data_IF_713934051023
#
_entry.id   IF_713934051023
#
_cell.length_a   1.000
_cell.length_b   1.000
_cell.length_c   1.000
_cell.angle_alpha   90.00
_cell.angle_beta   90.00
_cell.angle_gamma   90.00
#
_symmetry.space_group_name_H-M   'P 1'
#
loop_
_entity.id
_entity.type
_entity.pdbx_description
1 polymer ?
#
# COMPACT_ATOMS: atom_id res chain seq x y z
N UNK A 1 -9.12 2.95 -22.51
CA UNK A 1 -7.59 2.23 -22.45
C UNK A 1 -7.41 2.95 -21.06
N UNK A 2 -6.51 2.09 -20.59
CA UNK A 2 -5.73 2.30 -18.93
C UNK A 2 -4.98 3.11 -19.19
N UNK A 3 -5.20 4.58 -18.75
CA UNK A 3 -4.14 5.61 -18.55
C UNK A 3 -2.57 5.27 -17.53
N UNK A 4 -1.42 5.00 -17.94
CA UNK A 4 -0.50 4.32 -17.79
C UNK A 4 1.04 5.37 -18.32
N UNK A 5 2.17 5.07 -17.28
CA UNK A 5 3.07 6.40 -17.69
C UNK A 5 3.04 7.61 -17.72
N UNK A 6 3.98 8.57 -18.62
CA UNK A 6 3.74 9.81 -18.64
C UNK A 6 3.07 10.54 -19.60
N UNK A 7 2.56 11.19 -19.43
CA UNK A 7 1.29 12.01 -20.31
C UNK A 7 1.73 13.17 -20.71
N UNK A 8 2.83 13.50 -21.57
CA UNK A 8 3.22 14.21 -22.66
C UNK A 8 2.16 15.43 -23.06
N UNK A 9 0.97 14.84 -23.61
CA UNK A 9 -0.03 15.40 -24.01
C UNK A 9 -0.99 16.59 -23.26
N UNK A 10 -1.21 15.66 -21.79
CA UNK A 10 -2.11 16.87 -20.55
C UNK A 10 -0.72 17.60 -20.06
N UNK A 11 -1.45 19.02 -20.23
CA UNK A 11 -0.94 19.57 -19.06
C UNK A 11 -1.91 20.42 -18.17
N UNK A 12 -1.75 20.75 -16.74
CA UNK A 12 -2.40 20.87 -15.65
C UNK A 12 -1.29 22.31 -15.45
N UNK A 13 -2.25 23.03 -14.59
CA UNK A 13 -1.75 23.97 -13.58
C UNK A 13 -1.00 23.44 -12.80
N UNK A 14 0.53 24.03 -12.62
CA UNK A 14 1.17 23.49 -11.46
C UNK A 14 1.92 24.82 -10.72
N UNK A 15 2.16 24.49 -9.40
CA UNK A 15 2.98 25.60 -8.98
C UNK A 15 4.36 25.32 -8.44
N UNK A 16 4.87 23.87 -8.64
CA UNK A 16 6.49 23.36 -8.64
C UNK A 16 6.79 22.34 -9.45
N UNK A 17 7.87 22.03 -9.87
CA UNK A 17 8.38 21.32 -10.41
C UNK A 17 7.62 19.91 -10.72
N UNK A 18 7.17 19.21 -9.77
CA UNK A 18 7.35 18.26 -9.47
C UNK A 18 5.53 19.07 -8.11
N UNK A 19 4.75 18.13 -8.72
CA UNK A 19 3.59 18.12 -7.23
C UNK A 19 2.78 16.10 -7.34
N UNK A 20 2.69 16.07 -6.04
CA UNK A 20 2.05 14.99 -5.95
C UNK A 20 0.63 14.80 -5.18
N UNK A 21 -0.16 14.16 -5.71
CA UNK A 21 -1.28 14.03 -5.58
C UNK A 21 -1.60 12.82 -5.06
N UNK A 22 -1.93 13.06 -3.79
CA UNK A 22 -2.23 11.70 -2.75
C UNK A 22 -3.13 11.62 -1.51
N UNK A 23 -2.81 10.44 -0.46
CA UNK A 23 -3.75 10.17 0.07
C UNK A 23 -2.79 9.25 1.16
N UNK A 24 -2.85 10.21 2.57
CA UNK A 24 -2.43 9.84 3.84
C UNK A 24 -2.57 7.98 4.25
N UNK A 25 -3.69 7.18 3.87
CA UNK A 25 -3.76 6.02 4.10
C UNK A 25 -3.66 4.94 2.50
N UNK A 26 -3.32 6.00 1.67
CA UNK A 26 -3.27 5.02 0.19
C UNK A 26 -1.63 4.33 0.37
N UNK A 27 -1.39 3.03 0.09
CA UNK A 27 -0.28 2.40 0.02
C UNK A 27 0.56 3.15 -0.88
N UNK A 28 -0.21 3.27 -2.57
CA UNK A 28 0.56 3.56 -3.36
C UNK A 28 1.27 5.09 -3.33
N UNK A 29 0.33 5.71 -2.36
CA UNK A 29 0.28 6.87 -1.93
C UNK A 29 1.63 7.19 -1.13
N UNK A 30 1.89 6.27 0.00
CA UNK A 30 2.95 6.15 0.82
C UNK A 30 4.15 5.62 0.22
N UNK A 31 3.94 4.51 -1.35
CA UNK A 31 5.13 4.18 -2.18
C UNK A 31 5.86 5.96 -2.69
N UNK A 32 4.84 6.25 -3.29
CA UNK A 32 5.40 7.76 -3.89
C UNK A 32 5.83 8.70 -2.87
N UNK A 33 5.64 9.12 -1.76
CA UNK A 33 6.21 9.99 -0.89
C UNK A 33 7.40 9.62 -0.11
N UNK A 34 7.40 8.06 -0.42
CA UNK A 34 8.80 7.57 0.47
C UNK A 34 10.19 7.52 -0.96
N UNK A 35 9.57 7.08 -2.05
CA UNK A 35 10.21 7.65 -3.49
C UNK A 35 10.85 9.12 -3.46
N UNK A 36 9.87 10.00 -3.58
CA UNK A 36 10.09 11.21 -3.48
C UNK A 36 11.48 11.85 -2.76
N UNK A 37 10.94 11.77 -1.75
CA UNK A 37 12.35 11.92 0.00
C UNK A 37 13.35 10.98 -0.64
N UNK A 38 13.40 9.76 -1.01
CA UNK A 38 14.76 9.14 -1.34
C UNK A 38 15.56 9.63 -2.25
N UNK A 39 14.51 9.54 -3.16
CA UNK A 39 15.51 10.55 -4.72
C UNK A 39 15.67 12.31 -4.60
N UNK A 40 15.29 12.46 -2.96
CA UNK A 40 15.37 14.14 -2.96
C UNK A 40 14.90 14.99 -4.03
N UNK A 41 13.46 14.86 -4.32
CA UNK A 41 12.81 16.01 -4.91
C UNK A 41 11.93 16.07 -4.56
N UNK A 42 12.07 17.23 -4.20
CA UNK A 42 10.58 18.42 -3.36
C UNK A 42 10.10 18.29 -4.42
N UNK A 43 8.41 17.98 -3.50
CA UNK A 43 7.33 18.52 -4.43
C UNK A 43 6.38 19.38 -3.72
N UNK A 44 5.25 19.91 -4.09
CA UNK A 44 4.01 20.39 -3.88
C UNK A 44 3.04 19.49 -3.59
N UNK A 45 2.52 19.79 -2.50
CA UNK A 45 1.54 18.56 -1.50
C UNK A 45 -0.15 18.86 -2.11
N UNK A 46 -0.30 18.09 -2.71
CA UNK A 46 -1.86 17.73 -2.86
C UNK A 46 -2.70 16.64 -2.21
N UNK A 47 -3.18 17.08 -1.06
CA UNK A 47 -4.08 15.61 -0.22
C UNK A 47 -5.11 15.81 -1.28
N UNK A 48 -5.72 14.51 -0.98
CA UNK A 48 -7.02 13.92 -1.50
C UNK A 48 -7.68 13.14 -1.01
N UNK A 49 -8.62 13.09 -0.45
CA UNK A 49 -9.60 12.67 0.56
C UNK A 49 -10.20 11.28 -0.34
N UNK A 50 -10.22 10.07 0.14
CA UNK A 50 -10.79 9.13 -0.31
C UNK A 50 -11.58 8.67 0.75
N UNK A 51 -12.55 7.73 0.44
CA UNK A 51 -13.93 7.35 1.62
C UNK A 51 -13.40 6.94 2.94
N UNK A 52 -12.84 6.21 2.55
CA UNK A 52 -12.00 5.25 3.92
C UNK A 52 -11.16 6.51 5.08
N UNK A 53 -10.88 7.88 4.14
CA UNK A 53 -10.00 9.20 4.93
C UNK A 53 -11.28 10.15 4.84
N UNK A 54 -12.63 9.80 4.72
CA UNK A 54 -13.36 11.02 5.02
C UNK A 54 -14.67 11.10 4.03
N UNK A 55 -14.06 11.23 2.70
CA UNK A 55 -15.34 11.69 1.43
C UNK A 55 -14.54 11.32 0.09
N UNK A 56 -15.48 11.29 -0.98
CA UNK A 56 -15.30 10.68 -2.30
C UNK A 56 -14.65 11.38 -2.65
N UNK A 57 -13.63 12.61 -2.65
CA UNK A 57 -12.60 13.40 -3.52
C UNK A 57 -12.35 12.92 -4.80
N UNK A 58 -11.63 11.97 -4.74
CA UNK A 58 -10.47 11.45 -6.09
C UNK A 58 -11.74 10.86 -7.01
N UNK A 59 -13.11 10.84 -7.19
CA UNK A 59 -14.13 10.89 -7.75
C UNK A 59 -14.98 12.29 -8.11
N UNK A 60 -14.35 13.46 -7.58
CA UNK A 60 -15.03 14.82 -7.86
C UNK A 60 -14.08 15.47 -9.05
N UNK A 61 -15.36 16.46 -9.69
CA UNK A 61 -14.94 17.13 -10.81
C UNK A 61 -13.59 17.38 -10.98
N UNK A 62 -13.16 17.97 -9.98
CA UNK A 62 -11.23 19.05 -9.81
C UNK A 62 -10.54 17.42 -9.83
N UNK A 63 -10.60 16.65 -9.60
CA UNK A 63 -9.44 15.58 -9.35
C UNK A 63 -9.75 14.92 -10.72
N UNK A 64 -10.66 14.62 -10.97
CA UNK A 64 -10.64 13.81 -12.40
C UNK A 64 -10.67 14.84 -13.80
N UNK A 65 -10.28 15.80 -13.38
CA UNK A 65 -9.54 16.36 -14.56
C UNK A 65 -7.52 16.06 -14.18
N UNK A 66 -7.38 15.77 -13.12
CA UNK A 66 -6.00 15.31 -13.14
C UNK A 66 -5.83 13.34 -13.21
N UNK A 67 -6.79 13.10 -13.00
CA UNK A 67 -6.73 11.85 -12.97
C UNK A 67 -8.10 11.09 -13.80
N UNK A 68 -8.64 11.17 -14.74
CA UNK A 68 -9.68 10.05 -15.26
C UNK A 68 -10.35 9.11 -14.79
N UNK A 69 -9.58 8.15 -13.76
CA UNK A 69 -9.45 6.87 -13.50
C UNK A 69 -9.67 7.01 -12.07
N UNK A 70 -9.86 7.94 -11.32
CA UNK A 70 -10.17 8.67 -9.83
C UNK A 70 -8.92 7.81 -9.36
N UNK A 71 -7.74 7.34 -9.47
CA UNK A 71 -7.05 6.55 -8.47
C UNK A 71 -5.68 7.16 -8.33
N UNK A 72 -5.23 7.09 -7.08
CA UNK A 72 -4.03 7.72 -6.13
C UNK A 72 -2.97 6.72 -5.95
N UNK A 73 -1.99 6.96 -6.31
CA UNK A 73 -1.38 8.69 -6.32
C UNK A 73 -1.21 9.22 -7.66
N UNK A 74 -0.99 10.41 -8.16
CA UNK A 74 -0.67 11.02 -9.39
C UNK A 74 0.71 11.72 -9.25
N UNK A 75 1.75 11.37 -9.62
CA UNK A 75 2.98 12.22 -9.95
C UNK A 75 2.61 13.04 -11.00
N UNK A 76 2.66 14.61 -10.71
CA UNK A 76 3.13 15.63 -11.91
C UNK A 76 4.31 16.27 -12.10
N UNK A 77 4.94 15.99 -13.27
CA UNK A 77 6.14 16.13 -13.54
C UNK A 77 6.36 18.23 -14.62
N UNK A 78 6.31 19.33 -14.30
CA UNK A 78 6.09 20.36 -15.00
C UNK A 78 4.63 20.07 -15.84
N UNK A 79 4.15 20.17 -14.89
CA UNK A 79 1.95 19.89 -15.39
C UNK A 79 1.68 18.96 -15.88
N UNK A 80 3.08 17.82 -16.28
CA UNK A 80 2.42 16.17 -16.99
C UNK A 80 2.40 15.47 -16.10
N UNK A 81 1.06 14.89 -16.22
CA UNK A 81 0.63 13.84 -15.17
C UNK A 81 1.33 12.41 -15.53
N UNK A 82 1.87 11.67 -14.46
CA UNK A 82 2.08 10.20 -14.58
C UNK A 82 1.49 9.62 -13.62
N UNK A 83 1.02 8.16 -14.42
CA UNK A 83 0.43 7.51 -14.41
C UNK A 83 0.62 6.03 -13.48
N UNK A 84 -0.28 5.30 -12.74
CA UNK A 84 0.36 3.86 -12.21
C UNK A 84 1.79 4.26 -10.93
N UNK A 85 1.50 3.81 -10.01
CA UNK A 85 2.58 4.12 -8.88
C UNK A 85 3.99 3.46 -9.54
N UNK A 86 3.85 2.27 -9.84
CA UNK A 86 5.29 1.64 -10.44
C UNK A 86 5.86 2.55 -11.83
N UNK A 87 5.09 2.80 -12.57
CA UNK A 87 5.73 3.99 -13.34
C UNK A 87 6.46 5.07 -12.74
N UNK A 88 5.16 5.82 -12.05
CA UNK A 88 5.58 6.96 -11.36
C UNK A 88 7.04 6.63 -10.36
N UNK A 89 7.27 5.89 -9.10
CA UNK A 89 8.85 5.66 -9.01
C UNK A 89 9.70 5.41 -10.12
N UNK A 90 9.57 4.91 -11.23
CA UNK A 90 10.87 4.48 -11.85
C UNK A 90 10.74 5.86 -12.61
N UNK A 91 9.93 6.70 -12.97
CA UNK A 91 10.19 7.63 -14.09
C UNK A 91 10.52 9.34 -13.04
N UNK A 92 10.89 9.09 -11.97
CA UNK A 92 11.26 9.93 -10.67
C UNK A 92 13.04 9.63 -10.49
N UNK A 93 12.90 8.29 -10.44
CA UNK A 93 14.49 7.85 -10.20
C UNK A 93 15.22 8.28 -11.51
N UNK A 94 14.68 8.16 -12.77
CA UNK A 94 14.79 8.79 -14.21
C UNK A 94 15.46 9.95 -14.16
N UNK A 95 15.11 10.95 -13.22
CA UNK A 95 14.91 12.52 -13.47
C UNK A 95 16.15 12.52 -12.86
N UNK A 96 16.22 12.09 -11.29
CA UNK A 96 16.95 12.14 -10.03
C UNK A 96 18.25 12.02 -10.43
N UNK A 97 19.20 11.96 -11.54
CA UNK A 97 20.66 11.86 -12.04
C UNK A 97 21.07 10.48 -10.76
N UNK A 98 22.46 11.52 -10.39
CA UNK A 98 23.07 10.34 -9.47
C UNK A 98 21.94 9.41 -8.33
N UNK A 99 21.41 10.15 -7.96
CA UNK A 99 20.46 9.24 -6.84
C UNK A 99 19.23 8.76 -7.19
N UNK A 100 19.06 9.24 -8.03
CA UNK A 100 18.33 8.07 -9.13
C UNK A 100 18.82 6.56 -9.59
N UNK A 101 20.24 6.68 -10.18
CA UNK A 101 20.91 6.26 -10.71
C UNK A 101 21.87 4.82 -9.30
N UNK A 102 22.18 5.36 -8.36
CA UNK A 102 21.74 4.46 -7.04
C UNK A 102 20.55 3.79 -6.64
N UNK A 103 19.50 4.32 -6.51
CA UNK A 103 18.05 3.28 -7.09
C UNK A 103 17.43 2.44 -7.03
N UNK A 104 17.72 3.22 -8.72
CA UNK A 104 17.32 2.29 -9.48
C UNK A 104 18.62 2.02 -10.73
N UNK A 105 19.15 1.53 -10.97
CA UNK A 105 20.68 1.20 -11.66
C UNK A 105 20.13 1.38 -13.45
N UNK A 106 21.12 1.69 -13.93
CA UNK A 106 21.08 1.43 -15.21
C UNK A 106 21.14 -0.18 -15.54
N UNK A 107 20.72 -0.41 -16.87
CA UNK A 107 20.57 -1.97 -17.38
C UNK A 107 21.55 -2.70 -16.98
N UNK A 108 21.34 -4.10 -15.94
CA UNK A 108 22.13 -4.27 -15.49
C UNK A 108 21.73 -5.84 -14.56
N UNK A 109 22.40 -6.61 -14.04
CA UNK A 109 21.56 -7.43 -13.53
C UNK A 109 20.91 -7.22 -12.20
N UNK A 110 21.39 -6.58 -11.11
CA UNK A 110 20.84 -5.73 -10.27
C UNK A 110 19.62 -5.33 -10.82
N UNK A 111 19.50 -4.24 -12.05
CA UNK A 111 18.45 -3.41 -12.41
C UNK A 111 17.27 -4.71 -12.40
N UNK A 112 17.63 -5.81 -13.42
CA UNK A 112 16.15 -6.66 -13.69
C UNK A 112 16.27 -7.14 -12.20
N UNK A 113 16.94 -7.71 -10.84
CA UNK A 113 16.12 -7.90 -9.77
C UNK A 113 15.48 -7.00 -9.48
N UNK A 114 15.93 -5.59 -9.26
CA UNK A 114 14.87 -4.38 -8.35
C UNK A 114 13.46 -4.47 -9.34
N UNK A 115 13.61 -4.72 -10.81
CA UNK A 115 12.35 -4.51 -11.19
C UNK A 115 11.35 -6.00 -11.15
N UNK A 116 12.03 -6.88 -10.93
CA UNK A 116 11.43 -8.27 -10.33
C UNK A 116 11.02 -8.00 -9.17
N UNK A 117 11.30 -7.23 -7.81
CA UNK A 117 10.98 -7.48 -6.70
C UNK A 117 9.62 -5.87 -6.74
N UNK A 118 9.72 -4.98 -7.52
CA UNK A 118 9.05 -3.79 -7.76
C UNK A 118 7.87 -4.58 -8.02
N UNK A 119 7.65 -5.63 -9.27
CA UNK A 119 6.82 -5.95 -9.59
C UNK A 119 6.04 -6.85 -8.73
N UNK A 120 6.48 -8.03 -8.60
CA UNK A 120 5.88 -8.54 -7.08
C UNK A 120 5.11 -7.97 -6.09
N UNK A 121 5.79 -6.71 -5.77
CA UNK A 121 4.93 -5.55 -4.80
C UNK A 121 4.34 -4.61 -5.41
N UNK A 122 3.55 -5.38 -6.74
CA UNK A 122 3.00 -4.42 -7.55
C UNK A 122 1.20 -4.60 -7.65
N UNK A 123 0.48 -3.49 -7.73
CA UNK A 123 -1.33 -4.11 -8.00
C UNK A 123 -1.50 -4.26 -9.12
N UNK A 124 -1.87 -4.40 -10.24
CA UNK A 124 -2.39 -4.19 -11.47
C UNK A 124 -2.99 -5.25 -12.12
N UNK A 125 -3.82 -4.46 -12.68
CA UNK A 125 -5.45 -5.22 -13.30
C UNK A 125 -6.57 -5.70 -11.93
N UNK A 126 -7.04 -6.33 -11.76
CA UNK A 126 -8.11 -6.78 -10.77
C UNK A 126 -6.96 -7.60 -9.77
N UNK A 127 -6.97 -6.53 -8.35
CA UNK A 127 -6.40 -7.14 -7.29
C UNK A 127 -7.03 -7.95 -6.49
N UNK A 128 -7.83 -8.51 -6.58
CA UNK A 128 -8.30 -9.35 -6.09
C UNK A 128 -7.90 -10.94 -6.61
N UNK A 129 -7.46 -10.78 -8.00
CA UNK A 129 -6.96 -12.11 -9.07
C UNK A 129 -5.39 -12.09 -8.35
N UNK A 130 -4.68 -13.27 -8.77
CA UNK A 130 -3.52 -13.34 -9.62
C UNK A 130 -2.37 -12.94 -7.71
N UNK A 131 -3.22 -13.06 -6.68
CA UNK A 131 -2.19 -12.94 -5.20
C UNK A 131 -1.10 -14.13 -5.24
N UNK A 132 -1.59 -14.89 -5.87
CA UNK A 132 -0.14 -15.75 -6.13
C UNK A 132 1.25 -15.34 -6.58
N UNK A 133 0.92 -14.51 -7.76
CA UNK A 133 2.23 -13.90 -8.80
C UNK A 133 2.64 -12.69 -7.79
N UNK A 134 1.53 -12.04 -7.14
CA UNK A 134 2.38 -10.58 -6.70
C UNK A 134 1.73 -10.16 -5.36
N UNK A 135 2.56 -10.03 -4.30
CA UNK A 135 2.33 -9.61 -3.31
C UNK A 135 1.66 -8.32 -2.74
N UNK A 136 1.38 -7.56 -3.88
CA UNK A 136 0.71 -6.27 -3.65
C UNK A 136 -0.87 -6.55 -4.15
N UNK A 137 -1.03 -7.74 -4.34
CA UNK A 137 -2.82 -8.30 -4.64
C UNK A 137 -3.30 -9.14 -3.46
N UNK A 138 -2.15 -9.49 -2.55
CA UNK A 138 -3.00 -9.87 -1.24
C UNK A 138 -3.22 -8.91 -0.47
N UNK A 139 -2.83 -7.47 -0.69
CA UNK A 139 -2.99 -6.59 0.25
C UNK A 139 -4.45 -6.12 0.65
N UNK A 140 -5.27 -6.22 -0.60
CA UNK A 140 -6.50 -5.69 -0.19
C UNK A 140 -7.51 -6.36 0.48
N UNK A 141 -7.26 -7.45 0.41
CA UNK A 141 -7.92 -8.66 1.18
C UNK A 141 -7.09 -8.27 3.11
N UNK A 142 -6.23 -8.29 3.04
CA UNK A 142 -5.38 -8.03 4.13
C UNK A 142 -5.78 -6.90 4.74
N UNK A 143 -6.11 -5.74 4.27
CA UNK A 143 -6.62 -4.56 4.57
C UNK A 143 -7.87 -4.37 5.05
N UNK A 144 -8.74 -5.77 4.75
CA UNK A 144 -10.50 -5.68 5.30
C UNK A 144 -10.45 -5.13 6.76
N UNK A 145 -9.60 -6.00 8.12
CA UNK A 145 -9.85 -6.02 8.84
C UNK A 145 -9.77 -4.42 9.73
N UNK A 146 -8.46 -3.72 9.08
CA UNK A 146 -8.84 -2.04 9.44
C UNK A 146 -9.64 -0.73 8.57
N UNK A 147 -9.81 -1.79 7.32
CA UNK A 147 -11.35 -1.06 7.01
C UNK A 147 -12.30 -0.98 7.77
N UNK A 148 -13.19 -2.25 8.24
CA UNK A 148 -14.01 -2.63 8.93
C UNK A 148 -14.04 -1.53 10.05
N UNK A 149 -12.82 -1.62 11.07
CA UNK A 149 -12.39 -0.35 12.02
C UNK A 149 -12.57 0.81 11.22
N UNK A 150 -12.06 1.54 10.85
CA UNK A 150 -12.24 2.84 10.12
C UNK A 150 -13.37 3.34 9.43
N UNK A 151 -13.99 2.42 8.50
CA UNK A 151 -15.77 2.74 8.25
C UNK A 151 -16.44 2.89 9.15
N UNK A 152 -15.99 2.53 10.30
CA UNK A 152 -17.15 2.68 11.10
C UNK A 152 -17.22 4.05 11.73
N UNK A 153 -16.22 4.80 11.61
CA UNK A 153 -16.36 6.43 12.08
C UNK A 153 -16.53 7.42 10.91
N UNK A 154 -17.21 7.01 9.43
CA UNK A 154 -17.02 7.45 8.00
C UNK A 154 -18.87 7.46 8.47
N UNK A 155 -19.34 9.05 8.33
CA UNK A 155 -21.13 9.26 8.38
C UNK A 155 -21.20 8.48 7.64
N UNK A 156 -22.52 7.90 7.43
CA UNK A 156 -23.54 6.49 6.73
C UNK A 156 -23.95 7.65 5.08
N UNK A 157 -23.95 8.87 5.43
CA UNK A 157 -24.59 9.86 4.31
C UNK A 157 -23.33 9.72 3.58
N UNK A 158 -21.86 9.89 3.67
CA UNK A 158 -20.63 10.16 3.40
C UNK A 158 -20.36 9.09 2.39
N UNK A 159 -20.95 7.67 2.97
CA UNK A 159 -20.84 5.95 2.15
C UNK A 159 -21.65 6.66 0.86
N UNK A 160 -22.90 6.79 1.36
CA UNK A 160 -24.07 6.79 0.56
C UNK A 160 -24.01 7.27 -0.77
N UNK A 161 -23.78 8.81 -0.66
CA UNK A 161 -22.89 10.06 -1.50
C UNK A 161 -22.83 8.75 -2.88
N UNK A 162 -21.60 7.99 -2.49
CA UNK A 162 -20.94 7.03 -3.78
C UNK A 162 -21.86 6.41 -4.20
N UNK A 163 -22.73 5.74 -3.88
CA UNK A 163 -24.00 5.04 -4.95
C UNK A 163 -24.28 5.76 -5.61
N UNK A 164 -24.25 7.06 -5.84
CA UNK A 164 -24.77 8.04 -6.78
C UNK A 164 -23.43 8.32 -7.46
N UNK A 165 -22.41 8.88 -6.70
CA UNK A 165 -21.15 9.48 -7.64
C UNK A 165 -20.25 8.66 -8.18
N UNK A 166 -19.73 7.21 -7.06
CA UNK A 166 -18.35 6.56 -7.68
C UNK A 166 -18.94 5.90 -9.09
N UNK A 167 -18.14 5.70 -9.60
CA UNK A 167 -17.95 4.72 -11.13
C UNK A 167 -18.43 3.16 -10.72
N UNK A 168 -17.49 2.96 -9.88
CA UNK A 168 -18.25 1.41 -9.34
C UNK A 168 -18.76 1.17 -8.01
N UNK A 169 -19.91 0.81 -8.25
CA UNK A 169 -20.97 0.97 -7.04
C UNK A 169 -21.02 -0.93 -6.61
N UNK A 170 -20.16 -1.44 -6.19
CA UNK A 170 -19.69 -2.29 -5.68
C UNK A 170 -18.71 -1.90 -3.87
N UNK A 171 -18.03 -0.63 -4.83
CA UNK A 171 -16.81 0.12 -3.57
C UNK A 171 -17.75 0.45 -2.45
N UNK A 172 -18.94 1.53 -2.22
CA UNK A 172 -19.90 1.96 -1.68
C UNK A 172 -20.60 0.92 -1.10
N UNK A 173 -21.11 -0.34 -1.63
CA UNK A 173 -21.77 -1.33 -0.98
C UNK A 173 -21.03 -2.29 0.18
N UNK A 174 -19.77 -2.36 -0.48
CA UNK A 174 -18.60 -3.02 0.27
C UNK A 174 -18.17 -1.89 1.73
N UNK A 175 -18.59 -0.79 1.66
CA UNK A 175 -17.97 0.01 2.59
C UNK A 175 -19.02 0.12 3.83
N UNK A 176 -20.91 0.04 2.71
CA UNK A 176 -21.56 -0.01 3.62
C UNK A 176 -21.82 -1.41 4.88
N UNK A 177 -21.31 -2.71 3.66
CA UNK A 177 -21.12 -3.79 4.49
C UNK A 177 -20.34 -3.76 5.42
N UNK A 178 -19.63 -3.24 5.28
CA UNK A 178 -17.67 -3.20 6.72
C UNK A 178 -18.33 -2.53 7.49
N UNK A 179 -19.29 -1.27 7.45
CA UNK A 179 -19.97 -0.59 7.99
C UNK A 179 -21.11 -0.99 9.69
N UNK A 180 -22.17 -1.57 8.79
CA UNK A 180 -22.50 -2.65 9.44
C UNK A 180 -22.35 -3.61 10.19
N UNK A 181 -21.28 -4.39 9.66
CA UNK A 181 -20.69 -5.32 10.43
C UNK A 181 -19.81 -5.12 11.58
N UNK A 182 -18.95 -4.23 11.13
CA UNK A 182 -17.82 -3.67 12.05
C UNK A 182 -17.10 -5.07 11.25
N UNK A 183 -15.82 -4.56 12.39
CA UNK A 183 -14.57 -6.31 12.58
C UNK A 183 -15.19 -7.24 13.49
N UNK A 184 -15.93 -7.07 14.62
CA UNK A 184 -16.89 -8.01 15.29
C UNK A 184 -17.46 -9.13 14.54
N UNK A 185 -17.96 -8.55 13.24
CA UNK A 185 -19.28 -9.76 12.60
C UNK A 185 -18.69 -10.00 11.23
N UNK A 186 -17.57 -9.61 11.22
CA UNK A 186 -16.55 -10.02 9.72
C UNK A 186 -16.16 -11.25 9.50
N UNK A 187 -15.91 -12.10 10.95
CA UNK A 187 -16.17 -13.96 10.49
C UNK A 187 -17.45 -14.38 10.04
N UNK A 188 -18.40 -13.67 10.15
CA UNK A 188 -19.46 -14.07 9.41
C UNK A 188 -19.87 -14.34 8.25
N UNK A 189 -18.53 -12.70 7.18
CA UNK A 189 -19.01 -12.80 6.16
C UNK A 189 -17.92 -14.18 5.20
N UNK A 190 -18.79 -15.23 5.01
CA UNK A 190 -18.23 -16.41 4.20
C UNK A 190 -17.32 -15.95 3.32
N UNK A 191 -17.27 -15.37 1.85
CA UNK A 191 -16.55 -14.70 0.93
C UNK A 191 -15.71 -13.98 1.15
N UNK A 192 -15.86 -12.87 2.41
CA UNK A 192 -14.33 -12.11 2.93
C UNK A 192 -13.37 -12.99 3.46
N UNK A 193 -14.12 -13.62 4.42
CA UNK A 193 -12.79 -14.70 5.10
C UNK A 193 -12.54 -15.88 4.14
N UNK A 194 -12.76 -16.69 3.16
CA UNK A 194 -12.55 -17.15 1.83
C UNK A 194 -10.80 -16.37 1.04
N UNK A 195 -11.73 -14.63 0.86
CA UNK A 195 -10.61 -13.84 0.65
C UNK A 195 -9.14 -13.74 1.12
N UNK A 196 -9.76 -13.08 2.17
CA UNK A 196 -8.48 -13.20 3.27
C UNK A 196 -7.60 -14.24 3.39
N UNK A 197 -8.43 -15.58 3.83
CA UNK A 197 -7.73 -16.83 4.11
C UNK A 197 -6.72 -17.26 2.90
N UNK A 198 -6.77 -16.66 1.59
CA UNK A 198 -6.24 -16.58 0.54
C UNK A 198 -5.12 -16.04 0.54
N UNK A 199 -5.49 -14.99 0.53
CA UNK A 199 -4.65 -13.69 0.28
C UNK A 199 -3.28 -13.68 1.72
N UNK A 200 -3.82 -14.29 2.77
CA UNK A 200 -2.80 -14.51 3.95
C UNK A 200 -2.01 -15.77 3.36
N UNK A 201 -2.44 -16.82 2.96
CA UNK A 201 -1.46 -18.27 2.63
C UNK A 201 -0.41 -17.10 1.55
N UNK A 202 -1.16 -16.60 0.32
CA UNK A 202 0.50 -16.55 -0.89
C UNK A 202 0.94 -15.20 -0.07
N UNK A 203 0.36 -14.50 0.72
CA UNK A 203 1.25 -13.45 1.55
C UNK A 203 2.42 -13.82 2.23
N UNK A 204 2.06 -15.19 2.98
CA UNK A 204 3.21 -16.06 3.94
C UNK A 204 4.00 -16.42 2.63
N UNK A 205 3.87 -17.08 1.74
CA UNK A 205 4.95 -17.47 0.19
C UNK A 205 5.56 -16.68 -0.16
N UNK A 206 5.23 -15.29 -0.51
CA UNK A 206 5.89 -14.22 -0.73
C UNK A 206 6.56 -13.88 0.44
N UNK A 207 6.73 -13.76 1.52
CA UNK A 207 7.20 -13.24 2.82
C UNK A 207 8.47 -14.31 3.07
N UNK A 208 8.22 -15.62 2.76
CA UNK A 208 8.73 -16.51 2.48
C UNK A 208 10.14 -16.57 1.82
N UNK A 209 9.95 -15.94 0.10
CA UNK A 209 11.29 -15.74 -0.60
C UNK A 209 11.54 -14.52 -0.59
N UNK A 210 11.03 -13.52 0.10
CA UNK A 210 11.87 -12.61 1.04
C UNK A 210 12.47 -12.61 2.12
N UNK A 211 12.24 -13.14 2.72
CA UNK A 211 13.11 -13.93 3.81
C UNK A 211 14.46 -15.00 3.88
N UNK A 212 13.99 -15.84 2.59
CA UNK A 212 15.23 -16.28 1.64
C UNK A 212 16.11 -15.73 0.85
N UNK A 213 15.16 -14.18 0.24
CA UNK A 213 16.50 -13.57 -0.54
C UNK A 213 17.09 -12.87 0.73
N UNK A 214 16.32 -12.03 1.66
CA UNK A 214 17.46 -11.34 2.25
C UNK A 214 18.48 -12.22 3.07
N UNK A 215 18.37 -13.53 3.43
CA UNK A 215 19.43 -14.06 3.65
C UNK A 215 20.79 -14.60 2.82
N UNK A 216 19.95 -14.80 1.42
CA UNK A 216 20.94 -15.09 0.02
C UNK A 216 21.78 -14.00 0.15
N UNK A 217 21.44 -12.91 -0.28
CA UNK A 217 22.47 -11.84 -0.11
C UNK A 217 23.18 -11.40 0.90
N UNK A 218 22.88 -11.68 2.14
CA UNK A 218 23.63 -11.19 3.76
C UNK A 218 23.69 -10.13 3.55
N UNK A 219 22.97 -8.61 2.71
CA UNK A 219 23.20 -7.76 3.37
C UNK A 219 21.62 -7.06 3.22
N UNK A 220 21.55 -5.21 4.12
CA UNK A 220 20.40 -5.09 5.16
C UNK A 220 19.47 -4.68 3.85
N UNK A 221 19.19 -4.96 2.73
CA UNK A 221 18.35 -4.78 1.70
C UNK A 221 17.99 -5.96 0.84
N UNK A 222 16.85 -5.63 0.14
CA UNK A 222 16.44 -6.56 -1.15
C UNK A 222 17.11 -7.20 -2.25
N UNK A 223 18.24 -6.79 -2.68
CA UNK A 223 19.02 -6.95 -3.48
C UNK A 223 20.83 -6.47 -2.68
N UNK A 224 20.55 -6.77 -1.48
CA UNK A 224 22.40 -6.85 -0.68
C UNK A 224 22.99 -5.58 0.07
N UNK A 225 23.82 -4.96 -0.28
CA UNK A 225 24.23 -3.68 0.04
C UNK A 225 23.58 -2.63 -0.20
N UNK A 226 22.59 -2.15 -1.22
CA UNK A 226 22.11 -0.77 -1.62
C UNK A 226 20.44 -1.50 -1.68
N UNK A 227 20.08 -0.10 -1.08
CA UNK A 227 18.70 -0.06 -0.77
C UNK A 227 18.19 1.14 -2.30
N UNK A 228 17.10 0.36 -2.17
CA UNK A 228 16.74 0.48 -4.37
C UNK A 228 15.48 0.74 -4.05
N UNK A 229 14.33 0.85 -5.21
CA UNK A 229 12.81 0.91 -5.90
C UNK A 229 12.42 -0.04 -5.34
N UNK A 230 13.38 -1.40 -5.04
CA UNK A 230 12.61 -2.73 -4.62
C UNK A 230 12.18 -2.61 -2.74
N UNK A 231 13.31 -2.38 -2.45
CA UNK A 231 12.73 -1.64 -0.82
C UNK A 231 11.92 -0.47 -0.80
N UNK A 232 11.59 0.60 -1.37
CA UNK A 232 10.72 1.48 -1.15
C UNK A 232 9.40 0.60 -1.33
N UNK A 233 9.06 -0.22 -2.42
CA UNK A 233 7.58 -0.39 -2.89
C UNK A 233 7.56 -1.74 -1.98
N UNK A 234 8.65 -2.54 -1.16
CA UNK A 234 8.33 -3.81 -0.06
C UNK A 234 7.80 -2.97 1.54
N UNK A 235 8.56 -1.80 1.23
CA UNK A 235 8.64 -0.73 3.18
C UNK A 235 6.83 -0.34 3.04
N UNK A 236 6.00 -0.38 1.74
CA UNK A 236 4.92 0.21 2.09
C UNK A 236 4.06 -0.90 2.16
N UNK A 237 3.96 -2.11 1.68
CA UNK A 237 3.87 -3.29 2.04
C UNK A 237 3.90 -4.29 3.42
N UNK A 238 5.00 -3.99 3.78
CA UNK A 238 5.28 -4.25 4.97
C UNK A 238 4.43 -3.71 6.62
N UNK A 239 4.48 -1.81 5.95
CA UNK A 239 3.79 -1.25 6.85
C UNK A 239 2.23 -1.38 6.84
N UNK A 240 1.69 -1.34 5.61
CA UNK A 240 0.28 -1.95 5.64
C UNK A 240 0.10 -3.15 6.44
N UNK A 241 0.70 -4.06 6.05
CA UNK A 241 0.51 -5.40 7.38
C UNK A 241 0.59 -5.06 8.87
N UNK A 242 1.63 -4.37 8.48
CA UNK A 242 1.46 -3.62 10.38
C UNK A 242 -0.01 -2.79 10.83
N UNK A 243 -0.10 -1.90 9.81
CA UNK A 243 -1.45 -1.07 10.22
C UNK A 243 -2.70 -1.97 10.21
N UNK A 244 -2.51 -3.43 9.48
CA UNK A 244 -3.75 -4.23 9.62
C UNK A 244 -3.52 -5.26 10.89
N UNK A 245 -2.50 -5.01 11.47
CA UNK A 245 -2.12 -5.83 12.45
C UNK A 245 -1.31 -7.36 12.38
N UNK A 246 -1.04 -7.33 11.48
CA UNK A 246 -0.10 -8.32 11.12
C UNK A 246 1.28 -9.02 11.17
N UNK A 247 1.76 -8.21 11.95
CA UNK A 247 3.14 -8.42 12.24
C UNK A 247 3.22 -9.71 12.70
N UNK A 248 2.65 -10.16 14.25
CA UNK A 248 2.81 -10.92 14.61
C UNK A 248 2.66 -12.61 14.38
N UNK A 249 1.58 -12.13 12.92
CA UNK A 249 1.28 -13.02 12.59
C UNK A 249 2.49 -13.70 11.65
N UNK A 250 3.19 -13.11 10.77
CA UNK A 250 3.38 -13.11 9.72
C UNK A 250 5.09 -13.36 9.99
N UNK A 251 5.66 -12.43 10.98
CA UNK A 251 7.04 -12.06 10.61
C UNK A 251 7.88 -12.25 12.42
N UNK A 252 6.65 -11.77 13.31
CA UNK A 252 6.71 -11.72 15.00
C UNK A 252 7.36 -13.38 15.28
N UNK A 253 7.92 -13.36 16.13
CA UNK A 253 8.31 -14.63 17.42
C UNK A 253 9.45 -15.53 16.52
N UNK A 254 10.24 -14.97 15.30
CA UNK A 254 11.30 -15.53 15.37
C UNK A 254 10.90 -16.24 13.82
N UNK A 255 9.64 -16.05 13.39
CA UNK A 255 9.24 -17.27 12.30
C UNK A 255 9.87 -16.82 10.79
N UNK A 256 10.23 -15.12 10.32
CA UNK A 256 10.73 -15.10 9.26
C UNK A 256 12.02 -13.93 10.56
N UNK A 257 13.38 -14.63 10.81
CA UNK A 257 14.15 -13.48 11.42
C UNK A 257 14.93 -12.32 10.52
N UNK A 258 15.52 -12.81 9.04
CA UNK A 258 15.98 -11.75 8.12
C UNK A 258 14.67 -10.51 7.93
N UNK A 259 13.60 -11.34 7.33
CA UNK A 259 12.49 -9.92 7.75
C UNK A 259 12.16 -9.04 8.85
N UNK A 260 12.05 -9.76 9.72
CA UNK A 260 12.33 -8.55 11.14
C UNK A 260 13.33 -8.19 11.14
N UNK A 261 14.48 -8.20 10.85
CA UNK A 261 15.75 -7.25 11.06
C UNK A 261 15.43 -6.96 10.13
N UNK A 262 15.14 -7.16 8.70
CA UNK A 262 15.04 -5.56 7.54
C UNK A 262 14.26 -4.96 8.19
N UNK A 263 12.48 -5.22 8.36
CA UNK A 263 11.66 -4.32 8.70
C UNK A 263 11.90 -3.05 9.90
N UNK A 264 12.71 -3.88 10.73
CA UNK A 264 13.38 -2.74 11.37
C UNK A 264 14.02 -1.56 10.97
N UNK A 265 15.25 -2.44 10.20
CA UNK A 265 16.04 -1.47 9.19
C UNK A 265 15.30 -0.38 8.21
N UNK A 266 14.16 -0.72 7.98
CA UNK A 266 13.49 0.21 7.04
C UNK A 266 12.67 1.36 7.95
N UNK A 267 12.07 0.97 9.30
CA UNK A 267 11.37 1.71 10.55
C UNK A 267 12.50 3.37 10.69
N UNK A 268 13.71 2.53 10.73
CA UNK A 268 15.00 4.27 10.75
C UNK A 268 14.80 4.43 10.17
N UNK A 269 14.44 4.55 8.71
CA UNK A 269 14.96 5.53 7.65
C UNK A 269 13.55 6.73 7.88
N UNK A 270 14.80 7.89 7.50
CA UNK A 270 14.05 9.02 7.91
C UNK A 270 12.97 9.41 6.76
N UNK A 271 12.82 8.74 5.68
CA UNK A 271 11.82 8.74 4.32
C UNK A 271 10.30 7.99 4.94
N UNK A 272 10.89 7.10 5.99
CA UNK A 272 10.21 6.50 6.44
C UNK A 272 9.14 6.73 7.74
N UNK A 273 9.46 7.55 8.33
CA UNK A 273 9.39 8.35 9.55
C UNK A 273 8.67 9.88 9.52
N UNK A 274 8.95 9.99 8.19
CA UNK A 274 8.07 11.63 7.88
C UNK A 274 7.57 11.04 6.74
N UNK A 275 7.33 10.39 5.69
CA UNK A 275 6.49 10.01 4.91
C UNK A 275 6.01 8.85 5.13
N UNK A 276 5.59 8.27 6.06
CA UNK A 276 4.81 7.45 6.66
C UNK A 276 4.12 7.47 7.68
N UNK A 277 4.84 7.72 8.88
CA UNK A 277 4.45 7.75 10.30
C UNK A 277 3.76 9.11 10.36
N UNK A 278 4.43 9.86 10.19
CA UNK A 278 4.08 11.35 10.46
C UNK A 278 3.09 11.98 10.08
N UNK A 279 2.89 11.16 8.93
CA UNK A 279 1.66 11.75 7.51
C UNK A 279 0.04 10.43 8.06
N UNK A 280 0.37 9.97 8.99
CA UNK A 280 -0.74 9.05 9.26
C UNK A 280 -2.00 10.24 9.64
N UNK A 281 -3.24 10.23 9.34
CA UNK A 281 -4.42 10.69 10.07
C UNK A 281 -4.86 10.19 10.72
N UNK A 282 -5.69 10.95 11.60
CA UNK A 282 -6.68 10.58 12.46
C UNK A 282 -6.82 9.32 12.87
N UNK A 283 -7.74 9.02 11.31
CA UNK A 283 -8.43 7.76 10.99
C UNK A 283 -7.49 6.68 11.18
N UNK A 284 -6.90 6.94 10.38
CA UNK A 284 -5.64 5.51 10.14
C UNK A 284 -5.31 5.08 11.34
N UNK A 285 -5.09 5.92 12.67
CA UNK A 285 -4.82 5.63 13.94
C UNK A 285 -5.20 5.34 14.44
N UNK A 286 -6.68 5.76 14.56
CA UNK A 286 -7.64 4.70 15.39
C UNK A 286 -8.39 3.68 14.76
N UNK A 287 -8.03 3.41 13.45
CA UNK A 287 -7.92 1.90 12.85
C UNK A 287 -7.18 0.80 13.25
N UNK A 288 -5.91 1.46 13.21
CA UNK A 288 -4.89 0.46 13.60
C UNK A 288 -5.24 0.11 15.10
N UNK A 289 -5.32 0.87 16.37
CA UNK A 289 -5.53 1.09 17.47
C UNK A 289 -7.24 0.16 17.73
N UNK A 290 -8.06 -0.23 17.09
CA UNK A 290 -8.77 -0.30 17.08
C UNK A 290 -9.02 -2.46 16.55
N UNK A 291 -8.12 -2.28 15.79
CA UNK A 291 -8.07 -3.37 15.19
C UNK A 291 -6.94 -4.17 15.62
N UNK A 292 -6.36 -3.33 16.94
CA UNK A 292 -5.33 -4.34 17.99
C UNK A 292 -6.34 -4.66 18.52
N UNK A 293 -6.77 -3.86 19.33
CA UNK A 293 -8.09 -3.96 20.43
C UNK A 293 -9.04 -5.37 20.35
N UNK A 294 -9.73 -5.14 19.18
CA UNK A 294 -10.46 -6.33 18.48
C UNK A 294 -9.88 -7.62 18.94
N UNK A 295 -8.43 -7.98 18.53
CA UNK A 295 -8.00 -9.09 18.52
C UNK A 295 -7.64 -9.68 19.83
N UNK A 296 -6.90 -8.49 20.64
CA UNK A 296 -6.81 -8.50 21.93
C UNK A 296 -7.70 -9.07 22.75
N UNK A 297 -8.76 -8.32 22.52
CA UNK A 297 -10.17 -8.75 23.23
C UNK A 297 -10.71 -9.72 23.24
N UNK A 298 -10.61 -11.01 22.01
CA UNK A 298 -11.57 -11.76 21.46
C UNK A 298 -10.63 -13.15 20.71
N UNK A 299 -10.19 -13.65 21.57
CA UNK A 299 -9.69 -14.80 20.78
C UNK A 299 -10.20 -15.79 19.77
N UNK A 300 -11.47 -15.59 19.95
CA UNK A 300 -12.11 -16.16 18.41
C UNK A 300 -11.92 -15.46 17.14
N UNK A 301 -11.95 -14.09 17.37
CA UNK A 301 -12.18 -13.27 15.97
C UNK A 301 -10.68 -13.38 15.91
N UNK A 302 -9.77 -13.25 16.70
CA UNK A 302 -8.15 -13.16 16.51
C UNK A 302 -7.65 -14.42 15.60
N UNK A 303 -8.40 -15.50 16.49
CA UNK A 303 -8.19 -16.83 15.06
C UNK A 303 -9.31 -17.31 14.01
N UNK A 304 -10.43 -16.68 13.74
CA UNK A 304 -10.91 -16.19 12.56
C UNK A 304 -10.20 -15.87 11.71
N UNK A 305 -9.61 -14.32 11.66
CA UNK A 305 -8.93 -13.51 11.01
C UNK A 305 -7.65 -14.61 10.72
N UNK A 306 -6.78 -14.77 11.99
CA UNK A 306 -5.06 -15.20 11.86
C UNK A 306 -5.40 -16.57 11.23
N UNK A 307 -6.86 -17.30 11.62
CA UNK A 307 -6.70 -18.94 11.16
C UNK A 307 -6.18 -19.85 12.70
N UNK A 308 -6.83 -20.88 13.22
CA UNK A 308 -6.83 -21.09 14.10
C UNK A 308 -4.82 -21.76 13.93
N UNK A 309 -4.50 -21.19 15.04
CA UNK A 309 -2.91 -22.14 15.11
C UNK A 309 -2.71 -23.30 14.48
N UNK A 310 -2.21 -23.75 13.50
CA UNK A 310 -2.34 -24.62 12.27
C UNK A 310 -0.84 -24.71 12.95
N UNK A 311 -0.14 -25.71 13.57
CA UNK A 311 0.93 -25.92 14.22
C UNK A 311 2.28 -26.01 13.57
N UNK A 312 2.75 -24.84 14.27
CA UNK A 312 4.63 -24.34 13.58
C UNK A 312 4.96 -25.25 13.48
N UNK A 313 5.17 -25.68 11.62
CA UNK A 313 5.78 -26.96 11.30
C UNK A 313 7.18 -26.24 12.25
N UNK A 314 8.14 -27.79 12.76
CA UNK A 314 9.07 -27.87 13.76
C UNK A 314 9.99 -27.51 12.55
#
# INVERSE_FOLDING_TARGET
MTLCGYQEQITLDHKQEWELYHNSFSLCSKKLRVCMAELELPYHDHHVHLIETGSYQNVGRDYLAVNPAGLLPVLVHKGHPIYESHDQIIYAAAQAGDRGAELFPEASELRAEVERWIDCASMVGDPIKGSEARAGHCVPALTVPIFATMVSHIATREILKGLLTHPNKERPMIFLLLKAFGIKRLPKLNPVMKMLARSRTHMGEHLDRLDEQLAKHGGPWITGERFTLADVSWMVILDRLTEADWHDYFWGGGSRPELDAYWKRLTERDSYREQVLDKRCPMTLLGIEEVKQAKQNSASLRAALEGRESMRHP
#
